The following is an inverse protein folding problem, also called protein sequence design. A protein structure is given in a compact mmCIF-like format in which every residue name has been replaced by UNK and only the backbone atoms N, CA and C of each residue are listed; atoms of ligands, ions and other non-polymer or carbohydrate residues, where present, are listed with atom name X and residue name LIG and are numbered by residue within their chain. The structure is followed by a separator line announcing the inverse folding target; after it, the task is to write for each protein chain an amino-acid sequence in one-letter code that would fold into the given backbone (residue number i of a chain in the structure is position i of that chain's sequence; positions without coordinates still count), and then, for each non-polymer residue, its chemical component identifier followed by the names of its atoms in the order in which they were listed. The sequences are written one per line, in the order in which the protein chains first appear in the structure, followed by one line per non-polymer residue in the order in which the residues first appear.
data_IF_382468801407
#
_entry.id   IF_382468801407
#
_cell.length_a   1.000
_cell.length_b   1.000
_cell.length_c   1.000
_cell.angle_alpha   90.00
_cell.angle_beta   90.00
_cell.angle_gamma   90.00
#
_symmetry.space_group_name_H-M   'P 1'
#
loop_
_entity.id
_entity.type
_entity.pdbx_description
1 polymer ?
#
# COMPACT_ATOMS: atom_id res chain seq x y z
N UNK A 1 -4.59 6.68 12.41
CA UNK A 1 -5.59 6.77 11.27
C UNK A 1 -4.66 6.44 10.07
N UNK A 2 -4.65 5.39 9.47
CA UNK A 2 -4.39 5.99 7.56
C UNK A 2 -5.07 5.11 7.59
N UNK A 3 -5.52 6.18 6.40
CA UNK A 3 -6.46 6.22 5.31
C UNK A 3 -5.59 6.70 3.91
N UNK A 4 -6.26 5.91 2.79
CA UNK A 4 -5.62 5.97 1.10
C UNK A 4 -6.73 6.13 0.33
N UNK A 5 -6.85 6.95 -0.36
CA UNK A 5 -7.69 6.88 -1.68
C UNK A 5 -7.12 7.56 -2.91
N UNK A 6 -7.42 6.16 -3.61
CA UNK A 6 -6.51 6.97 -5.41
C UNK A 6 -7.31 6.93 -6.88
N UNK A 7 -7.61 8.47 -7.14
CA UNK A 7 -8.89 8.40 -8.17
C UNK A 7 -8.04 8.97 -9.45
N UNK A 8 -8.53 7.90 -10.47
CA UNK A 8 -7.93 8.00 -11.62
C UNK A 8 -8.98 8.38 -12.75
N UNK A 9 -8.73 8.13 -13.79
CA UNK A 9 -9.44 8.06 -15.15
C UNK A 9 -10.00 7.13 -15.24
N UNK A 10 -9.71 5.54 -15.00
CA UNK A 10 -10.29 4.45 -14.87
C UNK A 10 -10.61 3.62 -14.05
N UNK A 11 -10.84 4.30 -12.73
CA UNK A 11 -10.98 4.08 -11.24
C UNK A 11 -10.13 4.40 -10.55
N UNK A 12 -11.20 3.63 -9.58
CA UNK A 12 -10.44 4.27 -7.89
C UNK A 12 -9.86 3.39 -6.78
N UNK A 13 -9.46 3.26 -5.69
CA UNK A 13 -8.61 2.58 -4.61
C UNK A 13 -8.96 3.18 -3.46
N UNK A 14 -9.37 2.25 -2.61
CA UNK A 14 -9.65 3.43 -1.44
C UNK A 14 -9.47 2.15 -0.14
N UNK A 15 -8.38 2.57 0.66
CA UNK A 15 -7.44 1.58 1.89
C UNK A 15 -7.60 1.96 3.21
N UNK A 16 -8.15 1.26 4.42
CA UNK A 16 -8.47 2.12 5.55
C UNK A 16 -7.41 0.80 6.65
N UNK A 17 -6.62 1.02 7.26
CA UNK A 17 -5.58 0.29 8.18
C UNK A 17 -6.39 -0.28 9.03
N UNK A 18 -7.53 0.62 9.57
CA UNK A 18 -8.18 -0.37 10.58
C UNK A 18 -9.26 -1.39 10.31
N UNK A 19 -9.09 -1.40 8.81
CA UNK A 19 -9.90 -2.65 8.15
C UNK A 19 -8.91 -3.21 7.24
N UNK A 20 -7.88 -3.59 7.34
CA UNK A 20 -6.30 -3.92 6.50
C UNK A 20 -6.77 -4.80 5.73
N UNK A 21 -7.79 -5.57 5.60
CA UNK A 21 -7.96 -6.91 4.77
C UNK A 21 -8.83 -6.80 3.91
N UNK A 22 -9.15 -5.49 3.67
CA UNK A 22 -9.91 -5.01 2.66
C UNK A 22 -9.28 -4.17 1.82
N UNK A 23 -9.95 -3.89 0.40
CA UNK A 23 -9.55 -3.05 -0.47
C UNK A 23 -10.49 -2.24 -1.00
N UNK A 24 -10.81 -1.80 -1.12
CA UNK A 24 -11.97 -1.13 -2.13
C UNK A 24 -11.44 -0.60 -3.12
N UNK A 25 -12.14 -1.11 -4.66
CA UNK A 25 -11.79 -0.92 -6.11
C UNK A 25 -13.38 -0.55 -7.18
N UNK A 26 -13.35 0.65 -7.18
CA UNK A 26 -14.17 0.98 -8.15
C UNK A 26 -13.45 1.28 -10.06
N UNK A 27 -14.00 0.16 -10.76
CA UNK A 27 -13.62 0.04 -11.85
C UNK A 27 -14.81 1.30 -12.91
N UNK A 28 -13.93 2.34 -13.31
CA UNK A 28 -14.83 2.89 -13.84
C UNK A 28 -15.12 2.71 -15.90
N UNK A 29 -14.66 1.23 -15.97
CA UNK A 29 -14.99 1.08 -16.99
C UNK A 29 -16.13 -0.41 -17.23
N UNK A 30 -16.78 -0.34 -15.90
CA UNK A 30 -17.72 -1.23 -15.94
C UNK A 30 -19.39 -0.45 -16.31
N UNK A 31 -20.16 -1.58 -16.54
CA UNK A 31 -21.09 -1.03 -17.20
C UNK A 31 -21.82 0.05 -16.16
N UNK A 32 -22.44 1.51 -16.73
CA UNK A 32 -23.34 1.95 -15.48
C UNK A 32 -24.00 1.08 -14.87
N UNK A 33 -24.81 0.47 -15.12
CA UNK A 33 -25.76 -0.14 -14.18
C UNK A 33 -25.09 -1.25 -13.14
N UNK A 34 -23.99 -1.54 -12.93
CA UNK A 34 -22.74 -2.16 -12.07
C UNK A 34 -21.40 -1.75 -11.44
N UNK A 35 -21.66 0.14 -12.21
CA UNK A 35 -20.61 0.67 -11.39
C UNK A 35 -20.63 1.02 -9.65
N UNK A 36 -19.26 0.62 -9.08
CA UNK A 36 -19.45 0.85 -7.62
C UNK A 36 -18.46 0.36 -7.10
N UNK A 37 -18.09 0.69 -5.61
CA UNK A 37 -16.73 -0.11 -5.09
C UNK A 37 -17.12 -1.37 -4.59
N UNK A 38 -16.42 -2.20 -5.42
CA UNK A 38 -15.92 -3.76 -4.87
C UNK A 38 -15.52 -3.42 -3.71
N UNK A 39 -16.04 -4.53 -2.60
CA UNK A 39 -15.39 -4.65 -1.57
C UNK A 39 -14.91 -5.90 -1.45
N UNK A 40 -13.18 -6.04 -1.81
CA UNK A 40 -12.59 -7.06 -2.05
C UNK A 40 -11.48 -7.42 -0.06
N UNK A 41 -12.62 -8.72 -0.16
CA UNK A 41 -11.37 -9.14 0.87
C UNK A 41 -10.47 -9.83 0.63
N UNK A 42 -8.55 -9.39 0.92
CA UNK A 42 -7.82 -9.72 0.78
C UNK A 42 -7.03 -11.07 1.36
N UNK A 43 -7.52 -12.01 1.66
CA UNK A 43 -7.42 -13.09 1.98
C UNK A 43 -7.33 -14.63 0.79
N UNK A 44 -7.33 -14.58 -0.28
CA UNK A 44 -7.10 -15.37 -1.59
C UNK A 44 -5.83 -16.32 -1.19
N UNK A 45 -5.70 -17.50 -1.17
CA UNK A 45 -4.60 -17.96 -1.25
C UNK A 45 -4.14 -18.41 -2.74
N UNK A 46 -3.02 -19.31 -3.00
CA UNK A 46 -2.21 -19.54 -4.27
C UNK A 46 -2.09 -18.47 -5.24
N UNK A 47 -1.10 -17.39 -4.44
CA UNK A 47 -0.16 -16.20 -4.89
C UNK A 47 -1.15 -15.54 -5.81
N UNK A 48 -2.84 -15.43 -5.60
CA UNK A 48 -3.61 -14.39 -5.76
C UNK A 48 -3.31 -12.80 -5.33
N UNK A 49 -3.25 -13.28 -3.82
CA UNK A 49 -3.31 -12.15 -3.06
C UNK A 49 -1.30 -12.28 -2.37
N UNK A 50 -0.78 -11.16 -2.49
CA UNK A 50 0.39 -10.82 -2.16
C UNK A 50 0.73 -11.57 -0.13
N UNK A 51 1.54 -12.54 0.03
CA UNK A 51 1.77 -13.36 0.97
C UNK A 51 0.93 -13.92 1.95
N UNK A 52 -0.20 -13.57 1.73
CA UNK A 52 -1.70 -14.22 2.55
C UNK A 52 -1.63 -15.60 2.60
N UNK A 53 -1.06 -16.50 1.34
CA UNK A 53 -0.79 -17.96 0.94
C UNK A 53 0.29 -18.35 1.59
N UNK A 54 0.60 -17.75 2.92
CA UNK A 54 1.77 -18.67 4.01
C UNK A 54 0.80 -18.34 5.09
N UNK A 55 -0.20 -18.15 5.34
CA UNK A 55 -0.86 -17.64 6.57
C UNK A 55 -2.30 -18.84 6.20
N UNK A 56 -3.20 -18.56 6.99
CA UNK A 56 -4.40 -18.71 6.63
C UNK A 56 -5.58 -19.20 5.29
N UNK A 57 -6.11 -20.13 5.58
CA UNK A 57 -7.53 -20.11 5.06
C UNK A 57 -8.26 -18.83 3.90
N UNK A 58 -8.71 -18.56 3.14
CA UNK A 58 -9.53 -17.64 2.86
C UNK A 58 -10.34 -17.26 3.97
N UNK A 59 -10.70 -15.77 4.17
CA UNK A 59 -11.68 -15.48 5.31
C UNK A 59 -10.80 -15.11 6.86
N UNK A 60 -9.92 -16.10 6.88
CA UNK A 60 -8.55 -15.74 8.12
C UNK A 60 -8.31 -14.17 7.91
N UNK A 61 -8.28 -13.56 8.64
CA UNK A 61 -7.20 -12.04 8.55
C UNK A 61 -6.42 -12.84 8.95
N UNK A 62 -4.89 -11.53 9.14
CA UNK A 62 -3.80 -11.29 9.26
C UNK A 62 -4.37 -9.60 10.10
N UNK A 63 -3.34 -9.02 10.65
CA UNK A 63 -3.15 -8.26 11.79
C UNK A 63 -1.58 -7.40 11.82
N UNK A 64 -1.49 -6.42 12.36
CA UNK A 64 -0.80 -5.07 12.19
C UNK A 64 1.06 -6.33 12.25
N UNK A 65 1.00 -6.85 13.07
CA UNK A 65 2.50 -7.31 13.11
C UNK A 65 2.92 -8.46 12.40
N UNK A 66 2.29 -9.24 10.91
CA UNK A 66 2.05 -9.76 9.88
C UNK A 66 2.86 -8.68 8.75
N UNK A 67 2.91 -7.61 9.11
CA UNK A 67 3.39 -6.88 7.74
C UNK A 67 4.97 -6.70 8.27
N UNK A 68 5.23 -6.63 9.42
CA UNK A 68 6.71 -7.09 9.93
C UNK A 68 7.74 -8.40 9.32
N UNK A 69 6.27 -9.24 9.36
CA UNK A 69 7.03 -10.95 8.97
C UNK A 69 7.15 -10.86 7.51
N UNK A 70 6.24 -10.34 6.88
CA UNK A 70 6.29 -9.93 5.45
C UNK A 70 7.39 -8.61 4.80
N UNK A 71 7.86 -8.07 6.30
CA UNK A 71 9.46 -6.82 5.69
C UNK A 71 10.44 -7.79 5.71
N UNK A 72 10.54 -8.62 6.58
CA UNK A 72 11.58 -9.38 7.20
C UNK A 72 11.82 -10.41 5.92
N UNK A 73 10.83 -10.70 5.74
CA UNK A 73 10.50 -12.43 4.53
C UNK A 73 11.33 -11.89 3.15
N UNK A 74 10.82 -10.58 2.55
CA UNK A 74 11.20 -9.85 1.42
C UNK A 74 12.79 -9.49 1.57
N UNK A 75 13.14 -9.19 2.73
CA UNK A 75 14.70 -8.48 2.96
C UNK A 75 15.69 -10.13 3.24
N UNK A 76 15.78 -10.99 3.93
CA UNK A 76 15.95 -11.92 3.58
C UNK A 76 16.21 -12.99 2.40
N UNK A 77 15.12 -12.95 1.53
CA UNK A 77 15.00 -13.17 0.40
C UNK A 77 15.99 -12.59 -0.25
N UNK A 78 16.07 -11.14 -0.54
CA UNK A 78 16.98 -10.25 -0.96
C UNK A 78 17.89 -10.43 -0.97
N UNK A 79 18.31 -10.38 0.02
CA UNK A 79 20.08 -10.94 0.22
C UNK A 79 20.41 -12.33 -0.10
N UNK A 80 19.20 -13.21 0.00
CA UNK A 80 19.93 -15.35 -0.39
C UNK A 80 20.00 -15.01 -1.80
N UNK A 81 19.21 -13.89 -2.37
CA UNK A 81 19.55 -13.75 -3.83
C UNK A 81 20.34 -13.20 -4.98
N UNK A 82 21.02 -12.14 -3.41
CA UNK A 82 22.17 -11.10 -3.97
C UNK A 82 21.14 -9.89 -4.76
N UNK A 83 19.94 -9.89 -4.19
CA UNK A 83 18.94 -9.00 -5.34
C UNK A 83 19.03 -7.09 -4.30
N UNK A 84 18.69 -6.19 -4.87
CA UNK A 84 18.81 -5.23 -3.85
C UNK A 84 17.04 -5.66 -2.83
N UNK A 85 17.00 -4.78 -1.84
CA UNK A 85 15.46 -4.61 -1.29
C UNK A 85 14.77 -3.00 -1.12
N UNK A 86 13.67 -3.39 -1.29
CA UNK A 86 12.72 -1.86 -1.46
C UNK A 86 12.06 -2.38 -0.01
N UNK A 87 11.98 -0.54 0.57
CA UNK A 87 12.49 0.45 -0.43
C UNK A 87 14.39 0.36 0.16
N UNK A 88 14.85 1.16 -0.43
CA UNK A 88 16.18 1.64 -0.83
C UNK A 88 16.51 2.79 0.02
N UNK A 89 17.82 3.30 0.51
CA UNK A 89 18.16 4.19 1.42
C UNK A 89 18.03 5.44 0.21
N UNK A 90 18.33 5.33 -0.62
CA UNK A 90 17.93 6.22 -1.63
C UNK A 90 16.47 6.87 -1.79
N UNK A 91 15.45 5.59 -1.73
CA UNK A 91 14.37 6.26 -1.47
C UNK A 91 13.55 6.46 -0.27
N UNK A 92 14.60 6.43 0.97
CA UNK A 92 14.59 6.94 2.78
C UNK A 92 14.79 8.42 2.47
N UNK A 93 15.68 8.80 1.86
CA UNK A 93 16.06 10.11 1.36
C UNK A 93 15.11 11.17 0.59
N UNK A 94 14.49 10.32 -0.70
CA UNK A 94 13.71 11.03 -1.04
C UNK A 94 12.53 11.26 -0.80
N UNK A 95 11.89 10.40 0.38
CA UNK A 95 11.06 10.77 1.81
C UNK A 95 11.08 11.80 2.26
N UNK A 96 12.57 12.22 2.62
CA UNK A 96 13.16 12.96 3.68
C UNK A 96 12.82 14.32 2.99
N UNK A 97 13.28 14.34 2.13
CA UNK A 97 13.49 15.56 0.52
C UNK A 97 11.58 16.26 0.71
N UNK A 98 10.79 15.12 0.87
CA UNK A 98 9.53 15.62 1.27
C UNK A 98 8.96 16.27 2.26
N UNK A 99 9.44 15.50 3.11
CA UNK A 99 9.27 15.59 4.78
C UNK A 99 9.63 17.19 5.10
N UNK A 100 11.02 18.02 4.34
CA UNK A 100 11.56 18.80 4.58
C UNK A 100 10.79 20.17 3.59
N UNK A 101 10.29 19.38 2.61
CA UNK A 101 9.73 20.74 1.89
C UNK A 101 8.11 21.12 2.67
N UNK A 102 7.68 19.82 3.50
CA UNK A 102 6.65 20.14 3.99
C UNK A 102 7.43 21.39 5.42
N UNK A 103 8.25 20.71 6.17
CA UNK A 103 8.53 21.46 7.45
C UNK A 103 8.85 23.10 6.74
N UNK A 104 9.44 23.54 6.03
CA UNK A 104 9.90 24.45 5.02
C UNK A 104 8.50 25.52 4.43
N UNK A 105 7.59 24.32 3.88
CA UNK A 105 6.32 25.09 3.29
C UNK A 105 5.44 25.50 4.81
N UNK A 106 5.46 25.01 6.05
CA UNK A 106 4.97 25.27 7.37
C UNK A 106 5.38 26.68 7.31
N UNK A 107 6.50 26.62 7.32
CA UNK A 107 7.23 27.47 7.83
C UNK A 107 7.06 29.17 7.66
N UNK A 108 7.27 28.97 5.86
CA UNK A 108 7.31 30.10 5.18
C UNK A 108 5.68 30.52 4.71
N UNK A 109 5.08 29.94 5.01
CA UNK A 109 3.56 29.87 4.74
C UNK A 109 3.35 29.62 3.21
N UNK A 110 3.93 28.98 2.42
CA UNK A 110 4.50 29.04 1.25
C UNK A 110 4.05 27.75 0.22
N UNK A 111 3.88 27.50 -0.98
CA UNK A 111 4.41 26.27 -1.53
C UNK A 111 5.89 26.32 -1.73
N UNK A 112 6.80 24.80 -1.02
CA UNK A 112 7.96 24.90 -1.44
C UNK A 112 8.17 23.55 -2.62
N UNK A 113 9.00 23.74 -3.61
CA UNK A 113 9.05 22.36 -4.55
C UNK A 113 9.88 21.75 -4.05
N UNK A 114 9.45 20.01 -4.00
CA UNK A 114 10.51 19.32 -3.63
C UNK A 114 11.73 19.30 -4.07
N UNK A 115 12.43 18.66 -3.88
CA UNK A 115 13.86 18.60 -4.60
C UNK A 115 14.03 17.39 -5.26
#
# INVERSE_FOLDING_TARGET
HIHLEINGSKGSLEFDFEDMNRLKFFDNTAADDRQGFADIIVTQKDGVHPYVGQWWPPGHIIGYEHTFVHTIADFVNAVAKGKPTQPTFEDGLKNQQVLEAVEQSAQKRKWVKVK
#
